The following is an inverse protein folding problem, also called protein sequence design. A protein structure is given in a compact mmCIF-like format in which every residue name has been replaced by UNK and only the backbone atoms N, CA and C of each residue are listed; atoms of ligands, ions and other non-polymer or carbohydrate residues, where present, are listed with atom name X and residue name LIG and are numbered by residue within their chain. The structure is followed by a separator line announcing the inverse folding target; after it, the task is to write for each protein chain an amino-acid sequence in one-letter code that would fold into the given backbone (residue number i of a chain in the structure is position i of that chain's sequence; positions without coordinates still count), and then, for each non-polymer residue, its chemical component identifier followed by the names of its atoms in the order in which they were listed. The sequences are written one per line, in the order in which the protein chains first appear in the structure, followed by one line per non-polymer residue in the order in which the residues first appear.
data_IF_252896468251
#
_entry.id   IF_252896468251
#
_cell.length_a   1.000
_cell.length_b   1.000
_cell.length_c   1.000
_cell.angle_alpha   90.00
_cell.angle_beta   90.00
_cell.angle_gamma   90.00
#
_symmetry.space_group_name_H-M   'P 1'
#
loop_
_entity.id
_entity.type
_entity.pdbx_description
1 polymer ?
#
# COMPACT_ATOMS: atom_id res chain seq x y z
N UNK A 1 8.38 -7.36 9.57
CA UNK A 1 9.15 -7.10 8.47
C UNK A 1 10.29 -5.61 9.17
N UNK A 2 11.75 -5.61 8.46
CA UNK A 2 12.57 -5.30 8.86
C UNK A 2 12.34 -3.70 8.31
N UNK A 3 12.72 -2.43 8.82
CA UNK A 3 12.69 -1.48 8.62
C UNK A 3 13.70 -0.89 7.45
N UNK A 4 15.06 -1.17 7.69
CA UNK A 4 16.14 -0.97 6.71
C UNK A 4 15.84 -2.06 5.26
N UNK A 5 15.63 -3.26 5.53
CA UNK A 5 15.11 -3.92 4.47
C UNK A 5 14.33 -2.70 3.39
N UNK A 6 13.08 -2.70 4.37
CA UNK A 6 11.54 -1.66 3.48
C UNK A 6 12.25 -0.58 2.77
N UNK A 7 13.11 -0.17 3.71
CA UNK A 7 13.63 1.34 2.99
C UNK A 7 14.55 0.77 1.41
N UNK A 8 15.44 0.20 2.02
CA UNK A 8 15.95 -0.37 0.69
C UNK A 8 15.01 -0.49 -1.06
N UNK A 9 14.02 -1.36 -0.55
CA UNK A 9 13.08 -1.83 -1.29
C UNK A 9 12.85 -0.45 -1.96
N UNK A 10 11.90 -0.12 -0.79
CA UNK A 10 11.24 1.55 -1.49
C UNK A 10 11.79 2.56 -2.35
N UNK A 11 13.46 2.39 -2.08
CA UNK A 11 14.13 3.23 -2.76
C UNK A 11 15.07 2.68 -3.98
N UNK A 12 14.20 2.20 -4.57
CA UNK A 12 14.55 1.61 -5.67
C UNK A 12 14.85 2.41 -6.76
N UNK A 13 14.01 3.61 -6.90
CA UNK A 13 13.89 4.88 -7.89
C UNK A 13 14.51 5.95 -7.90
N UNK A 14 15.56 5.63 -6.52
CA UNK A 14 15.91 7.26 -5.82
C UNK A 14 16.40 8.30 -7.17
N UNK A 15 17.32 7.21 -7.82
CA UNK A 15 17.88 8.05 -8.93
C UNK A 15 16.87 8.84 -9.57
N UNK A 16 16.02 8.28 -10.18
CA UNK A 16 14.84 9.27 -10.96
C UNK A 16 14.59 10.62 -9.55
N UNK A 17 15.09 10.82 -8.37
CA UNK A 17 14.73 11.96 -7.28
C UNK A 17 13.72 11.59 -6.50
N UNK A 18 13.91 12.61 -5.76
CA UNK A 18 13.28 12.21 -3.75
C UNK A 18 12.82 13.39 -3.38
N UNK A 19 11.13 13.62 -2.87
CA UNK A 19 10.62 14.49 -2.17
C UNK A 19 10.21 14.64 -1.13
N UNK A 20 10.77 15.20 -0.09
CA UNK A 20 9.66 15.14 1.14
C UNK A 20 8.61 16.02 1.22
N UNK A 21 7.42 15.82 1.48
CA UNK A 21 6.14 16.84 1.92
C UNK A 21 6.27 17.34 3.06
N UNK A 22 6.61 18.79 3.36
CA UNK A 22 6.96 19.12 4.85
C UNK A 22 5.14 19.17 5.33
N UNK A 23 4.23 19.53 4.62
CA UNK A 23 2.76 19.12 5.56
C UNK A 23 2.01 18.12 5.79
N UNK A 24 2.54 17.14 5.10
CA UNK A 24 2.17 15.36 5.39
C UNK A 24 3.11 14.93 5.75
N UNK A 25 4.71 15.08 6.10
CA UNK A 25 5.19 13.95 5.95
C UNK A 25 6.10 13.15 4.88
N UNK A 26 4.72 13.16 3.62
CA UNK A 26 5.07 11.94 3.00
C UNK A 26 6.56 11.84 2.34
N UNK A 27 7.33 10.72 1.78
CA UNK A 27 8.41 11.15 1.10
C UNK A 27 8.41 10.11 -0.39
N UNK A 28 8.22 11.17 -1.57
CA UNK A 28 7.88 10.52 -2.53
C UNK A 28 9.45 10.02 -3.07
N UNK A 29 9.20 8.59 -3.99
CA UNK A 29 10.78 8.62 -4.23
C UNK A 29 10.19 8.05 -6.12
N UNK A 30 11.23 8.93 -7.30
CA UNK A 30 11.41 8.20 -8.13
C UNK A 30 10.24 8.84 -8.77
N UNK A 31 10.77 10.70 -9.73
CA UNK A 31 9.51 11.09 -10.49
C UNK A 31 9.21 10.82 -11.59
N UNK A 32 8.03 10.30 -11.83
CA UNK A 32 7.46 9.58 -12.74
C UNK A 32 6.81 11.07 -14.41
N UNK A 33 7.72 11.88 -14.14
CA UNK A 33 6.98 13.01 -15.34
C UNK A 33 6.28 12.23 -16.61
N UNK A 34 6.92 11.17 -17.08
CA UNK A 34 6.86 10.65 -18.27
C UNK A 34 4.59 10.29 -17.91
N UNK A 35 4.45 10.01 -17.20
CA UNK A 35 2.75 10.03 -16.79
C UNK A 35 2.25 11.38 -16.26
N UNK A 36 2.73 11.88 -15.29
CA UNK A 36 2.33 13.58 -15.31
C UNK A 36 3.33 13.82 -14.28
N UNK A 37 3.56 15.60 -14.22
CA UNK A 37 4.33 16.52 -13.94
C UNK A 37 4.51 16.38 -12.64
N UNK A 38 3.44 15.72 -11.60
CA UNK A 38 3.53 15.74 -9.88
C UNK A 38 3.31 14.01 -9.65
N UNK A 39 3.24 13.36 -10.61
CA UNK A 39 3.62 11.30 -10.82
C UNK A 39 5.04 11.43 -9.88
N UNK A 40 4.78 10.23 -9.30
CA UNK A 40 5.77 9.44 -8.70
C UNK A 40 5.43 8.40 -8.86
N UNK A 41 6.43 7.29 -8.82
CA UNK A 41 6.73 6.25 -8.76
C UNK A 41 6.25 5.35 -7.10
N UNK A 42 6.87 5.43 -6.19
CA UNK A 42 6.40 5.28 -5.08
C UNK A 42 6.22 6.52 -4.02
N UNK A 43 5.80 6.01 -2.92
CA UNK A 43 4.98 6.90 -1.45
C UNK A 43 5.20 5.89 -0.60
N UNK A 44 5.87 6.71 0.34
CA UNK A 44 5.96 5.92 1.99
C UNK A 44 5.26 7.28 2.71
N UNK A 45 4.54 6.78 4.12
CA UNK A 45 4.46 7.83 4.74
C UNK A 45 4.89 7.67 6.31
N UNK A 46 4.42 8.74 7.28
CA UNK A 46 5.12 9.23 8.31
C UNK A 46 4.06 7.50 9.34
N UNK A 47 5.25 7.18 10.60
CA UNK A 47 4.20 5.86 11.15
C UNK A 47 3.54 6.78 12.38
N UNK A 48 2.55 5.63 12.37
CA UNK A 48 1.19 6.06 13.29
C UNK A 48 1.81 5.99 14.46
N UNK A 49 1.68 7.08 15.86
CA UNK A 49 1.83 6.82 17.32
C UNK A 49 0.97 5.76 17.66
N UNK A 50 0.81 5.09 18.86
CA UNK A 50 0.07 4.26 19.90
C UNK A 50 -1.36 4.98 19.66
N UNK A 51 -1.43 6.26 20.43
CA UNK A 51 -2.93 6.90 20.45
C UNK A 51 -3.54 6.97 18.53
N UNK A 52 -2.77 7.70 17.43
CA UNK A 52 -3.60 7.70 15.92
C UNK A 52 -3.87 6.24 15.64
N UNK A 53 -3.18 5.07 16.14
CA UNK A 53 -3.44 3.87 16.00
C UNK A 53 -5.06 3.74 16.55
N UNK A 54 -4.94 3.52 17.86
CA UNK A 54 -5.85 3.30 18.81
C UNK A 54 -7.20 4.07 18.12
N UNK A 55 -7.05 5.22 17.93
CA UNK A 55 -8.07 6.29 17.26
C UNK A 55 -8.47 5.18 16.03
N UNK A 56 -7.58 5.07 14.90
CA UNK A 56 -7.74 4.18 13.80
C UNK A 56 -8.64 2.89 14.10
N UNK A 57 -8.55 2.06 15.31
CA UNK A 57 -8.97 1.21 15.24
C UNK A 57 -10.38 1.57 15.95
N UNK A 58 -10.43 2.39 16.74
CA UNK A 58 -12.02 2.99 17.24
C UNK A 58 -12.58 3.16 16.03
N UNK A 59 -12.38 3.95 15.23
CA UNK A 59 -12.75 4.71 13.89
C UNK A 59 -13.49 3.45 13.12
N UNK A 60 -12.72 2.31 12.69
CA UNK A 60 -12.95 1.16 12.05
C UNK A 60 -14.06 0.31 12.77
N UNK A 61 -14.10 0.46 14.08
CA UNK A 61 -14.80 -0.70 14.75
C UNK A 61 -14.27 -1.96 14.97
N UNK A 62 -12.86 -1.87 15.02
CA UNK A 62 -12.55 -3.39 14.84
C UNK A 62 -11.01 -3.25 15.03
N UNK A 63 -10.30 -4.44 15.17
CA UNK A 63 -8.91 -4.42 15.90
C UNK A 63 -8.46 -4.24 14.53
N UNK A 64 -7.12 -3.71 14.53
CA UNK A 64 -6.09 -3.85 13.51
C UNK A 64 -5.18 -5.40 13.96
N UNK A 65 -5.23 -6.15 12.32
CA UNK A 65 -4.07 -7.37 12.66
C UNK A 65 -2.91 -7.06 12.99
N UNK A 66 -1.90 -7.58 14.13
CA UNK A 66 -0.95 -7.08 15.19
C UNK A 66 0.27 -6.86 13.59
N UNK A 67 0.38 -7.76 13.37
CA UNK A 67 1.40 -7.45 11.96
C UNK A 67 1.16 -6.22 11.12
N UNK A 68 0.09 -5.81 10.93
CA UNK A 68 -0.43 -4.41 9.59
C UNK A 68 -0.28 -3.48 11.11
N UNK A 69 -0.53 -3.58 12.32
CA UNK A 69 -0.14 -2.88 13.32
C UNK A 69 0.83 -2.42 13.71
N UNK A 70 1.98 -3.44 13.56
CA UNK A 70 3.19 -3.19 13.62
C UNK A 70 3.73 -2.60 12.58
N UNK A 71 3.48 -2.65 11.30
CA UNK A 71 3.53 -2.04 9.92
C UNK A 71 3.41 -0.64 10.19
N UNK A 72 2.25 -0.28 10.42
CA UNK A 72 1.60 1.27 10.44
C UNK A 72 2.37 1.62 11.61
N UNK A 73 2.61 1.64 12.79
CA UNK A 73 3.56 1.98 13.59
C UNK A 73 5.05 1.89 13.05
N UNK A 74 5.86 1.37 12.47
CA UNK A 74 7.35 0.82 12.78
C UNK A 74 7.42 0.94 11.73
N UNK A 75 6.97 1.00 10.37
CA UNK A 75 7.71 0.76 9.21
C UNK A 75 6.80 2.59 8.05
N UNK A 76 5.58 2.19 8.16
CA UNK A 76 4.93 3.19 6.76
C UNK A 76 3.55 3.00 7.32
N UNK A 77 3.15 4.20 7.36
CA UNK A 77 1.60 4.80 7.11
C UNK A 77 0.48 4.60 6.07
N UNK A 78 0.75 3.36 5.74
CA UNK A 78 0.41 2.88 4.21
C UNK A 78 1.52 3.35 3.41
N UNK A 79 1.64 2.60 2.02
CA UNK A 79 2.12 3.16 0.93
C UNK A 79 1.80 2.72 -0.51
N UNK A 80 2.37 3.42 -1.32
CA UNK A 80 2.16 3.21 -2.81
C UNK A 80 3.70 2.61 -3.69
N UNK A 81 2.99 1.97 -4.58
CA UNK A 81 4.38 1.03 -5.36
C UNK A 81 3.89 1.27 -6.71
N UNK A 82 5.02 2.09 -7.54
CA UNK A 82 4.71 2.02 -8.69
C UNK A 82 3.69 2.90 -9.23
N UNK A 83 3.25 4.14 -8.85
CA UNK A 83 1.64 4.79 -9.25
C UNK A 83 0.55 3.62 -8.82
N UNK A 84 0.20 3.55 -7.74
CA UNK A 84 -0.68 2.45 -7.05
C UNK A 84 -1.01 1.13 -7.86
N UNK A 85 0.10 0.88 -8.32
CA UNK A 85 -0.04 -0.47 -8.86
C UNK A 85 -0.03 -1.69 -7.72
N UNK A 86 0.81 -1.32 -6.60
CA UNK A 86 0.26 -1.91 -5.55
C UNK A 86 0.21 -0.96 -4.33
N UNK A 87 -0.70 -0.68 -3.33
CA UNK A 87 -1.18 0.03 -2.45
C UNK A 87 -1.45 -0.94 -1.04
N UNK A 88 -0.98 -0.16 0.17
CA UNK A 88 -1.23 0.01 1.49
C UNK A 88 -1.90 0.98 1.92
N UNK A 89 -2.66 0.51 2.47
CA UNK A 89 -4.13 1.61 3.04
C UNK A 89 -3.53 1.92 4.13
N UNK A 90 -3.30 3.67 4.96
CA UNK A 90 -3.52 3.75 6.18
C UNK A 90 -4.49 4.77 6.53
N UNK A 91 -4.08 5.21 7.94
CA UNK A 91 -4.72 6.47 8.22
C UNK A 91 -4.41 7.68 7.51
N UNK A 92 -5.71 8.36 6.93
CA UNK A 92 -5.60 9.59 6.23
C UNK A 92 -6.01 10.41 7.06
N UNK A 93 -5.05 11.19 7.42
CA UNK A 93 -5.56 12.49 8.54
C UNK A 93 -6.24 14.06 7.99
N UNK A 94 -6.28 14.11 6.81
CA UNK A 94 -7.38 14.93 6.57
C UNK A 94 -7.93 14.69 4.87
N UNK A 95 -9.03 15.72 4.61
CA UNK A 95 -9.52 16.01 3.17
C UNK A 95 -9.00 16.82 2.25
N UNK A 96 -8.06 17.37 2.86
CA UNK A 96 -7.99 18.67 2.20
C UNK A 96 -7.56 19.03 0.85
N UNK A 97 -8.06 19.48 -0.04
CA UNK A 97 -7.28 19.35 -1.43
C UNK A 97 -6.77 20.98 -1.91
N UNK A 98 -6.28 21.73 -1.12
CA UNK A 98 -5.93 23.15 -1.20
C UNK A 98 -4.75 23.09 -1.89
N UNK A 99 -4.45 21.92 -2.06
CA UNK A 99 -3.02 21.79 -2.95
C UNK A 99 -2.46 20.65 -3.05
N UNK A 100 -1.81 19.88 -4.32
CA UNK A 100 -1.44 18.55 -4.44
C UNK A 100 -0.49 18.24 -3.00
N UNK A 101 0.20 18.86 -2.87
CA UNK A 101 1.32 18.18 -1.75
C UNK A 101 0.21 17.63 0.17
N UNK A 102 -0.65 18.53 -0.11
CA UNK A 102 -2.13 18.38 0.94
C UNK A 102 -2.36 17.11 0.87
N UNK A 103 -2.55 16.54 -0.49
CA UNK A 103 -3.27 15.45 -1.21
C UNK A 103 -2.32 14.36 -0.67
N UNK A 104 -1.00 14.12 -0.49
CA UNK A 104 0.10 13.25 -0.56
C UNK A 104 0.01 12.52 1.18
N UNK A 105 -1.08 11.73 0.95
CA UNK A 105 -1.33 11.26 2.36
C UNK A 105 -1.56 9.68 1.66
N UNK A 106 -1.77 8.42 2.77
CA UNK A 106 -1.99 7.50 2.18
C UNK A 106 -3.57 7.00 2.07
N UNK A 107 -3.81 6.12 1.04
CA UNK A 107 -5.62 5.99 1.00
C UNK A 107 -5.88 5.22 2.32
N UNK A 108 -6.92 5.56 2.78
CA UNK A 108 -7.81 5.74 3.91
C UNK A 108 -8.27 4.34 4.13
N UNK A 109 -7.57 3.40 5.16
CA UNK A 109 -8.34 2.08 5.60
C UNK A 109 -9.47 1.41 5.90
N UNK A 110 -10.08 2.70 6.06
CA UNK A 110 -12.06 2.67 6.00
C UNK A 110 -12.40 2.31 4.77
N UNK A 111 -12.07 3.04 3.99
CA UNK A 111 -12.18 2.90 2.45
C UNK A 111 -12.20 1.40 2.18
N UNK A 112 -11.04 0.52 2.53
CA UNK A 112 -10.69 -0.51 2.38
C UNK A 112 -11.64 -2.00 3.11
N UNK A 113 -11.97 -1.10 3.98
CA UNK A 113 -12.90 -2.25 5.14
C UNK A 113 -14.60 -1.48 4.38
N UNK A 114 -14.94 -1.30 3.91
CA UNK A 114 -16.46 -0.52 3.49
C UNK A 114 -16.42 -0.68 2.12
N UNK A 115 -15.73 -0.90 1.17
CA UNK A 115 -15.61 -1.62 -0.17
C UNK A 115 -15.08 -2.74 -0.38
N UNK A 116 -15.48 -3.84 0.82
CA UNK A 116 -14.72 -5.35 0.98
C UNK A 116 -16.13 -6.11 -0.02
N UNK A 117 -15.39 -7.08 -0.58
CA UNK A 117 -15.95 -8.00 -1.34
C UNK A 117 -17.47 -8.65 -0.61
N UNK A 118 -18.49 -9.31 -0.73
CA UNK A 118 -19.51 -9.28 -0.33
C UNK A 118 -19.78 -10.62 0.71
N UNK A 119 -18.94 -11.43 0.39
CA UNK A 119 -18.60 -12.70 0.75
C UNK A 119 -17.14 -12.50 1.68
N UNK A 120 -16.79 -11.28 1.99
CA UNK A 120 -15.58 -11.24 3.37
C UNK A 120 -16.58 -11.11 4.36
N UNK A 121 -16.19 -12.27 5.28
CA UNK A 121 -16.37 -12.17 6.87
C UNK A 121 -15.53 -11.71 7.84
N UNK A 122 -15.64 -11.44 8.93
CA UNK A 122 -15.20 -10.45 10.30
C UNK A 122 -13.97 -10.63 10.51
N UNK A 123 -13.56 -11.93 9.71
CA UNK A 123 -11.84 -12.49 9.89
C UNK A 123 -11.06 -11.77 9.07
N UNK A 124 -11.81 -11.47 7.63
CA UNK A 124 -10.87 -10.64 6.42
C UNK A 124 -10.70 -9.22 6.86
N UNK A 125 -9.31 -8.84 7.31
CA UNK A 125 -8.88 -7.54 7.18
C UNK A 125 -8.48 -6.98 5.96
N UNK A 126 -9.30 -6.03 5.57
CA UNK A 126 -8.74 -5.64 3.93
C UNK A 126 -7.72 -4.30 4.14
N UNK A 127 -6.47 -4.39 4.04
CA UNK A 127 -5.84 -3.73 3.66
C UNK A 127 -5.03 -2.87 2.79
N UNK A 128 -5.65 -3.45 1.43
CA UNK A 128 -5.10 -2.33 -0.14
C UNK A 128 -5.62 -3.34 -1.40
N UNK A 129 -4.61 -3.60 -2.20
CA UNK A 129 -4.61 -3.95 -3.96
C UNK A 129 -3.92 -3.32 -4.74
N UNK A 130 -4.34 -3.85 -5.80
CA UNK A 130 -3.85 -3.58 -7.46
C UNK A 130 -4.45 -2.77 -7.62
N UNK A 131 -4.23 -1.94 -8.65
CA UNK A 131 -4.82 -0.63 -9.55
C UNK A 131 -5.33 -1.64 -10.60
N UNK A 132 -4.58 -2.26 -11.31
CA UNK A 132 -4.62 -2.83 -12.67
C UNK A 132 -6.10 -3.05 -12.95
N UNK A 133 -6.71 -3.76 -11.95
CA UNK A 133 -8.21 -4.51 -11.73
C UNK A 133 -8.97 -4.49 -10.91
N UNK A 134 -8.57 -3.43 -9.82
CA UNK A 134 -8.89 -3.76 -8.76
C UNK A 134 -9.32 -4.69 -7.52
N UNK A 135 -8.55 -5.37 -8.17
CA UNK A 135 -8.02 -6.64 -6.74
C UNK A 135 -7.71 -6.17 -5.70
N UNK A 136 -8.03 -7.04 -4.48
CA UNK A 136 -7.79 -6.45 -2.83
C UNK A 136 -6.94 -7.45 -2.53
N UNK A 137 -6.37 -6.70 -1.15
CA UNK A 137 -5.85 -8.10 -0.63
C UNK A 137 -6.07 -7.67 1.01
N UNK A 138 -6.16 -8.97 2.00
CA UNK A 138 -6.53 -9.00 3.15
C UNK A 138 -5.53 -9.81 3.77
N UNK A 139 -5.95 -9.47 5.53
CA UNK A 139 -5.46 -10.16 6.41
C UNK A 139 -5.84 -11.09 6.88
N UNK A 140 -6.28 -12.74 7.24
CA UNK A 140 -6.68 -13.27 8.10
C UNK A 140 -6.55 -13.31 9.35
N UNK A 141 -7.42 -12.90 10.22
CA UNK A 141 -7.29 -12.41 11.21
C UNK A 141 -6.74 -13.99 12.47
N UNK A 142 -7.48 -14.68 11.99
CA UNK A 142 -7.00 -16.08 12.74
C UNK A 142 -5.66 -16.65 12.59
N UNK A 143 -4.72 -16.54 11.52
CA UNK A 143 -3.28 -16.91 11.52
C UNK A 143 -2.54 -15.80 10.81
N UNK A 144 -2.96 -14.53 10.63
CA UNK A 144 -2.16 -13.56 9.82
C UNK A 144 -1.55 -14.00 8.42
N UNK A 145 -2.23 -14.62 7.75
CA UNK A 145 -1.48 -15.01 6.17
C UNK A 145 -2.54 -13.72 5.71
N UNK A 146 -1.88 -13.24 4.41
CA UNK A 146 -2.13 -12.46 3.42
C UNK A 146 -2.60 -12.92 2.41
N UNK A 147 -4.06 -12.73 1.83
CA UNK A 147 -4.46 -13.05 0.82
C UNK A 147 -4.65 -12.15 -0.62
N UNK A 148 -4.81 -12.32 -1.72
CA UNK A 148 -4.76 -11.73 -2.85
C UNK A 148 -6.59 -12.32 -3.22
N UNK A 149 -7.14 -11.47 -3.69
CA UNK A 149 -8.57 -11.70 -4.17
C UNK A 149 -9.31 -10.64 -5.48
N UNK A 150 -9.99 -11.25 -5.78
CA UNK A 150 -10.73 -10.16 -6.92
C UNK A 150 -11.78 -8.93 -5.98
N UNK A 151 -11.61 -7.96 -6.94
CA UNK A 151 -12.27 -6.87 -6.35
C UNK A 151 -13.70 -6.92 -5.92
N UNK A 152 -14.62 -8.17 -6.46
CA UNK A 152 -15.73 -8.35 -5.41
C UNK A 152 -16.06 -9.74 -5.17
N UNK A 153 -14.83 -10.94 -4.91
CA UNK A 153 -15.10 -11.94 -4.37
C UNK A 153 -13.28 -12.32 -3.71
N UNK A 154 -13.94 -12.63 -2.39
CA UNK A 154 -12.85 -12.29 -1.41
C UNK A 154 -12.44 -14.02 -1.24
N UNK A 155 -12.75 -14.66 -2.49
CA UNK A 155 -12.08 -16.31 -2.41
C UNK A 155 -10.43 -15.67 -2.74
N UNK A 156 -9.39 -16.43 -1.81
CA UNK A 156 -8.29 -16.81 -1.90
C UNK A 156 -8.08 -17.00 -3.33
N UNK A 157 -7.08 -16.27 -4.17
CA UNK A 157 -6.62 -16.74 -5.16
C UNK A 157 -4.81 -17.12 -4.98
N UNK A 158 -4.88 -16.32 -4.18
CA UNK A 158 -2.80 -16.66 -3.84
C UNK A 158 -2.65 -15.94 -2.37
N UNK A 159 -1.79 -16.70 -1.60
CA UNK A 159 -1.68 -16.21 -0.23
C UNK A 159 -0.33 -16.35 -0.02
N UNK A 160 0.10 -15.57 1.15
CA UNK A 160 2.25 -15.52 1.65
C UNK A 160 1.41 -15.76 3.05
N UNK A 161 2.28 -16.65 3.76
CA UNK A 161 2.69 -16.59 5.39
C UNK A 161 2.57 -15.43 6.21
N UNK A 162 3.11 -14.42 5.82
CA UNK A 162 3.16 -13.14 6.69
C UNK A 162 3.13 -11.32 5.14
N UNK A 163 2.76 -10.71 6.04
CA UNK A 163 2.59 -9.41 5.37
C UNK A 163 4.42 -8.94 5.01
N UNK A 164 5.20 -9.70 5.38
CA UNK A 164 6.65 -9.05 5.14
C UNK A 164 6.83 -9.76 3.64
N UNK A 165 6.31 -10.63 3.94
CA UNK A 165 6.79 -12.08 2.64
C UNK A 165 5.50 -11.67 1.39
N UNK A 166 5.00 -10.97 1.25
CA UNK A 166 3.80 -10.35 0.58
C UNK A 166 4.47 -9.16 0.24
N UNK A 167 4.88 -8.40 1.03
CA UNK A 167 5.35 -6.80 0.42
C UNK A 167 6.57 -7.27 -0.25
N UNK A 168 7.60 -8.11 0.42
CA UNK A 168 9.01 -7.91 -0.16
C UNK A 168 8.60 -9.00 -1.86
N UNK A 169 8.16 -9.89 -1.68
CA UNK A 169 8.01 -10.96 -2.97
C UNK A 169 7.36 -9.71 -4.25
N UNK A 170 6.22 -9.09 -3.73
CA UNK A 170 5.62 -8.29 -4.93
C UNK A 170 5.88 -7.15 -5.23
N UNK A 171 6.52 -6.10 -4.40
CA UNK A 171 7.36 -5.02 -4.63
C UNK A 171 8.44 -5.76 -5.45
N UNK A 172 9.50 -6.80 -5.39
CA UNK A 172 10.33 -7.05 -6.47
C UNK A 172 9.95 -7.48 -7.56
N UNK A 173 9.16 -8.44 -7.66
CA UNK A 173 8.03 -9.14 -8.66
C UNK A 173 7.50 -7.34 -9.69
N UNK A 174 7.13 -6.95 -9.09
CA UNK A 174 6.17 -5.19 -10.00
C UNK A 174 7.61 -4.68 -10.27
N UNK A 175 8.97 -4.42 -9.75
CA UNK A 175 10.16 -4.21 -10.34
C UNK A 175 10.59 -4.53 -11.48
N UNK A 176 10.21 -5.82 -11.76
CA UNK A 176 10.69 -6.55 -12.80
C UNK A 176 10.00 -6.40 -13.64
N UNK A 177 9.25 -5.66 -14.08
CA UNK A 177 8.09 -5.13 -15.13
C UNK A 177 8.16 -3.90 -15.40
N UNK A 178 8.85 -3.26 -14.61
CA UNK A 178 9.44 -1.75 -14.97
C UNK A 178 10.81 -1.76 -14.99
N UNK A 179 10.96 -0.84 -16.30
CA UNK A 179 12.23 -0.32 -16.67
C UNK A 179 13.64 0.20 -15.46
N UNK A 180 14.56 1.22 -15.90
CA UNK A 180 15.15 1.85 -15.04
C UNK A 180 14.46 3.25 -15.05
N UNK A 181 13.72 3.89 -15.49
CA UNK A 181 12.94 5.29 -15.62
C UNK A 181 11.97 5.18 -15.08
N UNK A 182 11.56 3.91 -14.72
CA UNK A 182 10.44 3.71 -13.92
C UNK A 182 8.77 3.31 -14.77
N UNK A 183 9.31 3.12 -16.15
CA UNK A 183 8.24 2.61 -16.94
C UNK A 183 7.81 1.57 -17.53
N UNK A 184 6.70 0.67 -17.52
CA UNK A 184 6.29 -0.72 -17.66
C UNK A 184 6.71 -1.13 -19.37
N UNK A 185 7.71 -2.20 -18.60
CA UNK A 185 8.27 -2.85 -20.39
C UNK A 185 7.47 -3.45 -21.21
N UNK A 186 6.35 -3.97 -20.84
CA UNK A 186 5.01 -4.37 -21.67
C UNK A 186 3.66 -3.84 -21.02
N UNK A 187 2.96 -2.68 -21.44
CA UNK A 187 1.88 -2.22 -20.73
C UNK A 187 0.40 -2.79 -21.08
N UNK A 188 0.61 -4.01 -21.35
CA UNK A 188 -0.80 -5.43 -21.89
C UNK A 188 -0.03 -6.34 -20.60
N UNK A 189 0.78 -6.29 -20.17
CA UNK A 189 1.46 -7.30 -19.07
C UNK A 189 0.82 -6.65 -17.84
N UNK A 190 -0.06 -8.05 -17.49
CA UNK A 190 -0.87 -7.54 -15.81
C UNK A 190 0.52 -7.12 -14.99
N UNK A 191 0.20 -6.67 -14.13
CA UNK A 191 0.94 -6.51 -12.52
C UNK A 191 0.55 -6.62 -11.72
N UNK A 192 -1.05 -7.27 -11.48
CA UNK A 192 -1.25 -8.53 -10.34
C UNK A 192 -0.31 -9.59 -9.92
N UNK A 193 -0.55 -10.27 -9.03
CA UNK A 193 0.12 -11.35 -8.28
C UNK A 193 0.10 -12.12 -9.63
N UNK A 194 1.25 -12.99 -9.89
CA UNK A 194 0.93 -14.36 -10.83
C UNK A 194 0.29 -15.22 -9.83
N UNK A 195 -0.55 -16.12 -10.07
CA UNK A 195 -1.30 -17.11 -9.95
C UNK A 195 -0.99 -18.21 -9.96
#
# INVERSE_FOLDING_TARGET
MDKVIFDKLMMRYRHLGTRKIETTGAFLIGNASHIASEAWLNSVYPCLSEQETAELETLLDTTIPPEYRYFLQNISNGMNVLVDELCLFGKRKNYIRTSMDATRQPFNLRDALEEKPRNATSDMFFIGGYSWDGSKLYIDKRNNSVHYCKRYDSTSLKSWDSLAEMIISEVKRLYSLFDLDGKQIDENKSTIPVI
#
